data_IF_214084373305
#
_entry.id   IF_214084373305
#
_cell.length_a   1.000
_cell.length_b   1.000
_cell.length_c   1.000
_cell.angle_alpha   90.00
_cell.angle_beta   90.00
_cell.angle_gamma   90.00
#
_symmetry.space_group_name_H-M   'P 1'
#
loop_
_entity.id
_entity.type
_entity.pdbx_description
1 polymer ?
#
# COMPACT_ATOMS: atom_id res chain seq x y z
N UNK A 1 -2.72 -2.58 15.26
CA UNK A 1 -1.42 -3.23 15.72
C UNK A 1 -0.77 -2.75 14.31
N UNK A 2 0.26 -1.85 14.36
CA UNK A 2 1.40 -1.93 13.58
C UNK A 2 1.58 -1.26 12.24
N UNK A 3 0.25 -0.21 12.33
CA UNK A 3 0.06 0.33 10.64
C UNK A 3 1.68 0.65 10.24
N UNK A 4 2.29 1.57 10.79
CA UNK A 4 3.74 1.84 10.71
C UNK A 4 4.61 0.88 9.95
N UNK A 5 4.43 -0.66 10.19
CA UNK A 5 5.19 -2.01 9.71
C UNK A 5 5.10 -1.97 8.59
N UNK A 6 3.56 -1.75 8.50
CA UNK A 6 2.88 -2.29 7.41
C UNK A 6 3.19 -1.59 6.43
N UNK A 7 2.95 -0.11 6.38
CA UNK A 7 3.18 1.17 5.75
C UNK A 7 4.56 0.83 5.22
N UNK A 8 5.57 0.61 5.57
CA UNK A 8 6.96 0.21 5.70
C UNK A 8 7.07 -0.73 4.59
N UNK A 9 6.26 -1.95 4.45
CA UNK A 9 6.71 -2.64 3.75
C UNK A 9 5.84 -3.05 2.18
N UNK A 10 4.40 -1.79 2.43
CA UNK A 10 4.25 -1.41 1.37
C UNK A 10 4.86 -0.61 0.65
N UNK A 11 5.47 0.39 1.25
CA UNK A 11 6.54 1.28 0.30
C UNK A 11 7.54 0.62 -0.31
N UNK A 12 8.31 -0.90 -0.03
CA UNK A 12 9.13 -1.43 -0.56
C UNK A 12 8.56 -2.28 -1.67
N UNK A 13 7.43 -3.21 -1.04
CA UNK A 13 6.75 -4.22 -1.81
C UNK A 13 5.89 -4.03 -2.48
N UNK A 14 5.21 -3.02 -2.65
CA UNK A 14 3.53 -2.74 -3.52
C UNK A 14 3.91 -3.08 -5.06
N UNK A 15 4.79 -2.91 -5.37
CA UNK A 15 5.16 -2.66 -6.99
C UNK A 15 5.35 -4.63 -7.67
N UNK A 16 5.87 -5.20 -6.87
CA UNK A 16 6.09 -6.79 -6.81
C UNK A 16 4.75 -7.52 -6.25
N UNK A 17 3.88 -6.95 -5.11
CA UNK A 17 3.07 -7.99 -4.80
C UNK A 17 1.77 -7.85 -5.82
N UNK A 18 1.09 -8.52 -6.14
CA UNK A 18 -0.26 -9.24 -6.65
C UNK A 18 -1.09 -7.97 -6.19
N UNK A 19 -1.58 -7.10 -7.52
CA UNK A 19 -2.44 -6.67 -6.96
C UNK A 19 -3.66 -7.01 -6.53
N UNK A 20 -4.76 -8.24 -6.18
CA UNK A 20 -5.27 -8.71 -5.00
C UNK A 20 -4.57 -8.70 -3.73
N UNK A 21 -3.33 -9.47 -3.23
CA UNK A 21 -2.65 -9.06 -2.06
C UNK A 21 -2.84 -7.52 -1.89
N UNK A 22 -2.27 -6.49 -2.79
CA UNK A 22 -1.70 -5.23 -2.42
C UNK A 22 -3.57 -4.46 -2.02
N UNK A 23 -4.16 -5.42 -2.83
CA UNK A 23 -6.14 -4.49 -2.10
C UNK A 23 -6.55 -5.22 -0.82
N UNK A 24 -5.81 -6.35 -0.36
CA UNK A 24 -6.38 -7.34 1.08
C UNK A 24 -4.91 -6.11 2.04
N UNK A 25 -4.17 -5.79 2.04
CA UNK A 25 -3.02 -5.37 2.50
C UNK A 25 -3.66 -3.60 2.91
N UNK A 26 -4.25 -3.09 2.03
CA UNK A 26 -4.93 -1.65 2.15
C UNK A 26 -6.33 -1.52 2.50
N UNK A 27 -6.76 -2.75 2.74
CA UNK A 27 -8.34 -2.50 2.55
C UNK A 27 -9.03 -1.62 4.11
N UNK A 28 -8.28 -1.65 5.06
CA UNK A 28 -8.52 -1.06 6.48
C UNK A 28 -8.01 0.78 6.49
N UNK A 29 -6.98 0.86 5.00
CA UNK A 29 -7.24 2.25 4.61
C UNK A 29 -8.02 3.38 4.57
N UNK A 30 -7.89 4.43 4.64
CA UNK A 30 -8.93 5.69 3.88
C UNK A 30 -8.83 5.52 2.53
N UNK A 31 -9.81 5.57 1.50
CA UNK A 31 -9.69 6.06 0.16
C UNK A 31 -9.04 6.77 -0.58
N UNK A 32 -8.64 7.92 -0.13
CA UNK A 32 -7.40 8.43 -0.87
C UNK A 32 -6.23 7.60 -0.65
N UNK A 33 -5.57 7.27 0.37
CA UNK A 33 -4.51 5.99 0.49
C UNK A 33 -4.64 5.09 0.08
N UNK A 34 -6.11 4.08 -0.18
CA UNK A 34 -5.83 3.02 -1.39
C UNK A 34 -5.26 3.21 -2.81
N UNK A 35 -6.34 4.84 -2.87
CA UNK A 35 -5.94 4.93 -4.28
C UNK A 35 -4.27 5.00 -4.70
N UNK A 36 -3.91 5.98 -3.99
CA UNK A 36 -1.99 6.21 -3.88
C UNK A 36 -1.65 4.59 -3.73
N UNK A 37 -1.56 3.55 -3.12
CA UNK A 37 -1.05 2.39 -3.09
C UNK A 37 -1.46 1.54 -4.49
N UNK A 38 -2.48 2.14 -5.35
CA UNK A 38 -3.48 1.08 -6.58
C UNK A 38 -2.51 1.52 -7.66
N UNK A 39 -2.04 3.18 -6.98
CA UNK A 39 -1.20 3.75 -8.65
C UNK A 39 -0.07 3.67 -8.50
N UNK A 40 0.59 2.90 -7.64
CA UNK A 40 2.27 3.31 -7.35
C UNK A 40 2.83 4.65 -7.25
N UNK A 41 1.77 5.57 -6.73
CA UNK A 41 2.15 6.80 -6.01
C UNK A 41 2.68 6.84 -4.94
N UNK A 42 3.37 6.21 -4.15
CA UNK A 42 3.84 6.17 -2.95
C UNK A 42 5.08 5.97 -3.04
N UNK A 43 6.07 7.10 -3.01
CA UNK A 43 7.41 7.39 -2.87
C UNK A 43 7.61 8.80 -3.29
N UNK A 44 8.55 9.68 -3.23
CA UNK A 44 8.85 10.58 -3.74
C UNK A 44 9.24 10.69 -5.16
N UNK A 45 8.50 11.53 -5.74
CA UNK A 45 8.93 11.83 -7.57
C UNK A 45 10.13 11.54 -7.75
#
# INVERSE_FOLDING_TARGET
RDRAALESFLQTHQREMPRTMLRYAIERFEPPLRKRYLQGKFGPA
#
